data_IF_522673381511
#
_entry.id   IF_522673381511
#
_cell.length_a   1.000
_cell.length_b   1.000
_cell.length_c   1.000
_cell.angle_alpha   90.00
_cell.angle_beta   90.00
_cell.angle_gamma   90.00
#
_symmetry.space_group_name_H-M   'P 1'
#
loop_
_entity.id
_entity.type
_entity.pdbx_description
1 polymer ?
#
# COMPACT_ATOMS: atom_id res chain seq x y z
N UNK A 1 6.78 -22.05 56.63
CA UNK A 1 5.92 -21.81 57.16
C UNK A 1 4.96 -23.18 57.32
N UNK A 2 4.13 -23.19 58.65
CA UNK A 2 3.74 -24.45 58.68
C UNK A 2 2.48 -24.18 58.37
N UNK A 3 2.06 -25.86 57.76
CA UNK A 3 0.98 -25.41 57.22
C UNK A 3 -0.27 -25.98 58.24
N UNK A 4 -1.27 -25.06 58.20
CA UNK A 4 -2.63 -25.59 59.24
C UNK A 4 -2.96 -26.51 59.42
N UNK A 5 -3.39 -27.77 60.31
CA UNK A 5 -4.06 -28.73 60.22
C UNK A 5 -5.74 -28.84 60.13
N UNK A 6 -6.03 -28.42 59.20
CA UNK A 6 -7.36 -28.30 58.65
C UNK A 6 -8.10 -29.52 57.18
N UNK A 7 -9.08 -29.99 57.61
CA UNK A 7 -9.14 -30.91 56.62
C UNK A 7 -9.89 -30.41 54.92
N UNK A 8 -10.53 -28.96 54.93
CA UNK A 8 -10.65 -28.03 53.53
C UNK A 8 -10.60 -26.62 53.99
N UNK A 9 -10.37 -26.05 52.77
CA UNK A 9 -10.46 -24.44 52.74
C UNK A 9 -11.34 -24.19 51.90
N UNK A 10 -12.68 -23.53 52.09
CA UNK A 10 -13.31 -23.08 51.06
C UNK A 10 -13.49 -21.51 51.27
N UNK A 11 -13.93 -20.45 49.93
CA UNK A 11 -14.02 -19.16 50.35
C UNK A 11 -13.15 -18.43 50.03
N UNK A 12 -11.75 -18.93 49.61
CA UNK A 12 -10.71 -18.16 49.47
C UNK A 12 -10.76 -17.25 47.99
N UNK A 13 -10.65 -16.44 48.01
CA UNK A 13 -10.78 -15.27 46.89
C UNK A 13 -9.51 -15.69 45.66
N UNK A 14 -9.90 -16.01 44.73
CA UNK A 14 -8.77 -15.95 43.42
C UNK A 14 -7.34 -14.94 43.73
N UNK A 15 -6.51 -15.88 44.06
CA UNK A 15 -5.09 -15.12 44.13
C UNK A 15 -4.53 -14.47 43.15
N UNK A 16 -4.20 -13.00 42.87
CA UNK A 16 -3.53 -12.40 41.96
C UNK A 16 -2.37 -12.59 42.18
N UNK A 17 -0.97 -12.60 41.81
CA UNK A 17 -0.16 -12.70 42.38
C UNK A 17 0.58 -11.40 41.25
N UNK A 18 0.93 -9.84 41.91
CA UNK A 18 1.48 -8.98 40.83
C UNK A 18 3.14 -9.29 41.51
N UNK A 19 4.18 -9.76 40.29
CA UNK A 19 5.09 -9.68 40.97
C UNK A 19 6.10 -9.24 39.86
N UNK A 20 7.31 -8.44 39.86
CA UNK A 20 8.18 -7.71 38.55
C UNK A 20 9.14 -8.84 38.31
N UNK A 21 8.62 -9.64 37.30
CA UNK A 21 9.20 -10.97 36.75
C UNK A 21 9.76 -10.31 35.40
N UNK A 22 10.89 -10.45 35.39
CA UNK A 22 11.26 -10.20 34.07
C UNK A 22 10.75 -10.47 32.62
N UNK A 23 10.55 -9.38 32.12
CA UNK A 23 9.44 -9.55 30.77
C UNK A 23 10.37 -10.36 29.31
N UNK A 24 9.81 -11.26 28.94
CA UNK A 24 10.12 -11.63 28.00
C UNK A 24 10.47 -10.95 26.88
N UNK A 25 12.09 -11.21 26.03
CA UNK A 25 12.70 -10.28 25.01
C UNK A 25 12.05 -10.76 23.91
N UNK A 26 10.37 -10.76 23.52
CA UNK A 26 10.17 -11.10 22.35
C UNK A 26 10.13 -9.68 21.92
N UNK A 27 10.80 -9.47 21.02
CA UNK A 27 11.01 -8.45 19.41
C UNK A 27 9.68 -7.53 19.34
N UNK A 28 8.65 -8.46 19.10
CA UNK A 28 7.13 -7.97 18.61
C UNK A 28 6.24 -7.65 19.54
N UNK A 29 6.68 -8.06 21.26
CA UNK A 29 6.15 -7.36 21.97
C UNK A 29 6.44 -5.94 22.46
N UNK A 30 4.66 -5.38 22.09
CA UNK A 30 5.19 -3.82 22.47
C UNK A 30 4.32 -3.72 23.50
N UNK A 31 4.69 -2.17 24.21
CA UNK A 31 3.51 -1.87 25.45
C UNK A 31 2.12 -1.82 24.50
N UNK A 32 1.89 -1.55 23.81
CA UNK A 32 0.59 -1.57 23.49
C UNK A 32 -0.17 -3.18 22.72
N UNK A 33 0.92 -4.43 22.61
CA UNK A 33 0.33 -5.62 22.59
C UNK A 33 0.49 -5.89 24.33
N UNK A 34 0.91 -5.41 24.95
CA UNK A 34 0.91 -6.33 26.56
C UNK A 34 -0.35 -5.42 27.41
N UNK A 35 -0.64 -4.22 26.93
CA UNK A 35 -1.91 -3.23 27.39
C UNK A 35 -3.53 -3.98 26.41
N UNK A 36 -2.88 -4.35 25.59
CA UNK A 36 -3.92 -4.44 24.38
C UNK A 36 -4.54 -3.55 23.50
N UNK A 37 -4.00 -2.07 24.10
CA UNK A 37 -4.20 -0.89 23.83
C UNK A 37 -4.44 -1.12 21.93
N UNK A 38 -2.97 -1.92 21.86
CA UNK A 38 -2.74 -1.62 20.13
C UNK A 38 -4.08 -2.50 19.51
N UNK A 39 -4.85 -3.65 20.39
CA UNK A 39 -5.95 -4.36 19.44
C UNK A 39 -7.17 -3.37 19.38
N UNK A 40 -7.58 -2.37 20.30
CA UNK A 40 -8.51 -1.67 20.30
C UNK A 40 -8.28 -0.57 19.33
N UNK A 41 -7.08 -0.17 18.68
CA UNK A 41 -6.48 0.61 17.64
C UNK A 41 -6.57 -0.41 16.44
N UNK A 42 -5.97 -1.60 16.23
CA UNK A 42 -6.56 -2.40 15.31
C UNK A 42 -8.06 -2.17 14.90
N UNK A 43 -8.67 -2.59 15.90
CA UNK A 43 -10.37 -2.43 15.57
C UNK A 43 -10.74 -1.11 15.21
N UNK A 44 -10.52 0.04 15.86
CA UNK A 44 -10.40 1.30 15.31
C UNK A 44 -10.29 2.17 13.99
N UNK A 45 -9.28 1.60 13.52
CA UNK A 45 -8.66 1.77 12.25
C UNK A 45 -9.63 1.01 11.08
N UNK A 46 -9.68 -0.84 11.53
CA UNK A 46 -10.78 -1.49 10.45
C UNK A 46 -11.96 -0.72 10.44
N UNK A 47 -12.53 0.02 11.25
CA UNK A 47 -14.10 0.44 11.53
C UNK A 47 -14.11 1.73 11.30
N UNK A 48 -13.39 2.63 11.52
CA UNK A 48 -13.51 4.16 11.52
C UNK A 48 -12.03 4.78 10.61
N UNK A 49 -11.40 4.00 10.01
CA UNK A 49 -10.20 4.90 9.54
C UNK A 49 -10.29 4.92 8.12
N UNK A 50 -10.65 6.04 7.10
CA UNK A 50 -10.14 5.93 5.99
C UNK A 50 -9.20 6.01 5.24
N UNK A 51 -9.66 5.26 4.29
CA UNK A 51 -7.80 4.43 3.67
C UNK A 51 -7.73 5.22 2.69
N UNK A 52 -5.98 5.92 2.63
CA UNK A 52 -5.62 6.86 1.65
C UNK A 52 -4.47 6.36 0.57
N UNK A 53 -5.09 6.57 -0.50
CA UNK A 53 -3.85 6.29 -1.67
C UNK A 53 -2.60 6.73 -1.61
N UNK A 54 -1.37 6.14 -1.37
CA UNK A 54 -0.22 6.78 -0.51
C UNK A 54 0.75 8.08 -1.80
N UNK A 55 0.23 7.95 -3.06
CA UNK A 55 0.64 8.69 -4.13
C UNK A 55 -0.08 10.24 -4.25
N UNK A 56 -1.61 9.56 -4.33
CA UNK A 56 -2.29 10.49 -4.85
C UNK A 56 -3.17 11.17 -3.43
N UNK A 57 -3.11 10.64 -2.46
CA UNK A 57 -3.81 11.74 -0.83
C UNK A 57 -5.43 11.51 -1.08
N UNK A 58 -5.74 10.83 -1.81
CA UNK A 58 -7.36 10.88 -2.19
C UNK A 58 -7.84 9.85 -1.34
N UNK A 59 -9.22 10.19 -1.06
CA UNK A 59 -9.54 8.79 0.12
C UNK A 59 -9.91 7.34 -1.05
N UNK A 60 -9.94 6.43 -0.58
CA UNK A 60 -10.38 5.22 -1.19
C UNK A 60 -11.90 4.90 -0.61
N UNK A 61 -13.05 4.45 -1.36
CA UNK A 61 -14.26 4.51 -0.82
C UNK A 61 -14.62 3.53 -1.66
N UNK A 62 -15.10 2.64 -1.13
CA UNK A 62 -15.70 1.33 -1.36
C UNK A 62 -17.34 2.27 -1.11
N UNK A 63 -17.82 1.66 -2.30
CA UNK A 63 -19.55 1.37 -2.22
C UNK A 63 -20.62 0.45 -2.51
N UNK A 64 -21.61 -0.20 -1.84
CA UNK A 64 -21.98 -0.73 -2.67
C UNK A 64 -22.73 -0.18 -4.06
N UNK A 65 -23.46 -1.23 -4.81
CA UNK A 65 -23.66 -0.72 -5.96
C UNK A 65 -25.27 -0.45 -5.65
N UNK A 66 -26.36 -0.25 -4.52
CA UNK A 66 -27.08 0.20 -3.55
C UNK A 66 -26.81 1.79 -3.51
N UNK A 67 -25.61 1.44 -2.53
CA UNK A 67 -25.56 2.99 -2.15
C UNK A 67 -24.84 4.32 -3.16
N UNK A 68 -24.10 3.33 -4.28
CA UNK A 68 -23.87 4.32 -5.34
C UNK A 68 -25.58 4.99 -6.30
N UNK A 69 -26.51 3.93 -6.26
CA UNK A 69 -28.02 4.49 -6.64
C UNK A 69 -28.68 5.46 -5.96
N UNK A 70 -28.22 5.13 -4.70
CA UNK A 70 -28.60 5.95 -3.84
C UNK A 70 -28.25 7.56 -3.85
N UNK A 71 -27.34 7.56 -3.80
CA UNK A 71 -26.30 8.66 -3.87
C UNK A 71 -26.36 9.37 -5.02
N UNK A 72 -26.90 8.85 -5.93
CA UNK A 72 -26.90 9.54 -7.37
C UNK A 72 -28.37 10.34 -7.10
N UNK A 73 -29.45 9.78 -6.50
CA UNK A 73 -31.21 9.98 -6.33
C UNK A 73 -30.55 11.15 -5.66
N UNK A 74 -29.87 11.17 -4.78
CA UNK A 74 -29.62 12.15 -3.60
C UNK A 74 -29.27 13.38 -3.77
N UNK A 75 -28.30 13.26 -4.94
CA UNK A 75 -27.11 14.40 -5.34
C UNK A 75 -27.67 14.99 -6.57
N UNK A 76 -28.19 14.23 -7.47
CA UNK A 76 -28.64 14.85 -8.39
C UNK A 76 -29.79 15.08 -9.07
N UNK A 77 -30.61 16.20 -9.69
CA UNK A 77 -31.91 16.69 -9.66
C UNK A 77 -32.57 15.43 -10.54
N UNK A 78 -34.07 15.60 -10.70
CA UNK A 78 -34.65 14.77 -11.65
C UNK A 78 -34.50 15.58 -12.58
N UNK A 79 -34.68 13.78 -13.97
CA UNK A 79 -34.40 14.60 -14.93
C UNK A 79 -33.19 14.74 -15.87
N UNK A 80 -32.11 14.78 -15.39
CA UNK A 80 -30.62 14.84 -15.33
C UNK A 80 -29.80 13.89 -16.30
N UNK A 81 -29.55 14.31 -17.45
CA UNK A 81 -28.79 13.36 -18.26
C UNK A 81 -27.96 12.69 -17.13
N UNK A 82 -27.79 11.62 -17.49
CA UNK A 82 -26.12 11.31 -17.05
C UNK A 82 -25.23 9.74 -17.62
N UNK A 83 -24.13 9.97 -18.12
CA UNK A 83 -23.44 8.79 -18.82
C UNK A 83 -22.75 7.69 -17.72
N UNK A 84 -22.62 6.58 -17.70
CA UNK A 84 -22.24 5.62 -16.86
C UNK A 84 -21.42 4.74 -18.02
N UNK A 85 -20.10 5.21 -17.20
CA UNK A 85 -18.67 5.16 -18.51
C UNK A 85 -17.77 4.06 -17.54
N UNK A 86 -17.14 3.44 -17.83
CA UNK A 86 -16.64 2.32 -17.34
C UNK A 86 -14.86 2.62 -17.70
N UNK A 87 -14.00 3.00 -16.71
CA UNK A 87 -12.68 3.02 -16.93
C UNK A 87 -11.72 1.52 -17.36
N UNK A 88 -11.77 1.69 -18.76
CA UNK A 88 -10.82 0.59 -19.23
C UNK A 88 -9.02 1.16 -19.23
N UNK A 89 -8.44 2.10 -19.59
CA UNK A 89 -7.03 2.46 -19.57
C UNK A 89 -7.17 3.62 -19.01
N UNK A 90 -6.57 3.74 -17.95
CA UNK A 90 -6.13 5.05 -17.13
C UNK A 90 -5.15 5.38 -17.37
N UNK A 91 -4.78 6.60 -17.70
CA UNK A 91 -3.35 7.61 -17.72
C UNK A 91 -2.44 6.87 -18.30
N UNK A 92 -2.22 6.12 -19.56
CA UNK A 92 -1.55 5.38 -19.73
C UNK A 92 -0.64 5.84 -21.09
N UNK A 93 0.10 5.70 -21.40
CA UNK A 93 1.05 6.19 -22.95
C UNK A 93 0.86 4.74 -23.70
N UNK A 94 0.30 5.55 -24.93
CA UNK A 94 0.54 4.27 -25.91
C UNK A 94 -0.73 4.63 -27.06
N UNK A 95 -0.56 3.88 -28.17
CA UNK A 95 -2.00 4.49 -29.72
C UNK A 95 -3.34 3.18 -28.96
N UNK A 96 -3.14 2.80 -28.04
CA UNK A 96 -3.87 1.57 -27.44
C UNK A 96 -5.29 1.02 -28.70
N UNK A 97 -4.60 0.89 -29.79
CA UNK A 97 -5.45 0.25 -30.98
C UNK A 97 -5.54 -0.78 -30.88
N UNK A 98 -4.99 -2.24 -30.00
CA UNK A 98 -5.77 -3.01 -29.77
C UNK A 98 -6.93 -3.29 -28.79
N UNK A 99 -6.43 -2.33 -27.68
CA UNK A 99 -7.18 -2.06 -26.82
C UNK A 99 -8.81 -1.87 -27.35
N UNK A 100 -8.91 -0.88 -28.62
CA UNK A 100 -10.06 -0.27 -28.89
C UNK A 100 -10.59 -1.50 -29.63
N UNK A 101 -9.99 -2.01 -30.83
CA UNK A 101 -10.53 -3.51 -31.30
C UNK A 101 -11.19 -4.34 -30.63
N UNK A 102 -10.70 -4.62 -29.23
CA UNK A 102 -10.56 -5.46 -28.53
C UNK A 102 -12.40 -4.94 -27.98
N UNK A 103 -12.60 -3.71 -27.59
CA UNK A 103 -13.82 -3.08 -27.25
C UNK A 103 -15.11 -3.19 -27.99
N UNK A 104 -14.25 -2.90 -29.78
CA UNK A 104 -15.28 -3.07 -30.75
C UNK A 104 -15.83 -4.39 -30.73
N UNK A 105 -14.74 -5.61 -30.71
CA UNK A 105 -15.28 -7.06 -30.62
C UNK A 105 -16.27 -7.44 -29.42
N UNK A 106 -16.60 -6.67 -28.50
CA UNK A 106 -17.61 -7.12 -26.92
C UNK A 106 -18.89 -6.31 -27.43
N UNK A 107 -18.79 -5.72 -28.76
CA UNK A 107 -19.41 -5.11 -29.09
C UNK A 107 -20.35 -3.81 -28.43
N UNK A 108 -19.04 -2.66 -27.94
CA UNK A 108 -19.21 -1.36 -27.43
C UNK A 108 -19.12 -0.66 -28.76
N UNK A 109 -19.74 0.11 -28.68
CA UNK A 109 -19.99 1.44 -30.12
C UNK A 109 -19.74 2.43 -29.84
N UNK A 110 -19.56 2.75 -28.14
CA UNK A 110 -18.49 4.72 -27.98
C UNK A 110 -17.72 4.21 -26.44
N UNK A 111 -17.00 5.47 -26.89
CA UNK A 111 -15.89 5.49 -25.98
C UNK A 111 -15.94 6.50 -25.61
N UNK A 112 -15.28 7.20 -24.43
CA UNK A 112 -15.16 8.58 -24.02
C UNK A 112 -13.48 8.62 -23.90
N UNK A 113 -12.76 9.10 -24.72
CA UNK A 113 -11.40 9.51 -24.85
C UNK A 113 -11.15 11.08 -24.16
N UNK A 114 -10.33 11.09 -23.02
CA UNK A 114 -9.97 12.20 -23.21
C UNK A 114 -10.90 13.59 -22.35
N UNK A 115 -12.29 12.93 -22.04
CA UNK A 115 -13.53 13.54 -21.85
C UNK A 115 -14.31 13.75 -22.57
N UNK A 116 -14.00 13.40 -24.42
CA UNK A 116 -14.43 13.63 -25.24
C UNK A 116 -15.08 12.37 -25.82
N UNK A 117 -16.60 12.14 -26.41
CA UNK A 117 -17.08 10.88 -26.56
C UNK A 117 -16.76 10.56 -27.98
N UNK A 118 -16.52 9.48 -28.63
CA UNK A 118 -16.21 9.22 -29.65
C UNK A 118 -17.16 8.02 -30.17
N UNK A 119 -17.23 7.89 -31.23
CA UNK A 119 -17.96 6.14 -31.78
C UNK A 119 -16.40 5.89 -32.05
N UNK A 120 -16.09 4.38 -31.87
CA UNK A 120 -15.17 3.57 -32.32
C UNK A 120 -14.51 3.92 -33.55
N UNK A 121 -15.47 4.12 -34.46
CA UNK A 121 -14.50 3.96 -35.66
C UNK A 121 -14.60 5.20 -35.95
N UNK A 122 -14.70 6.33 -35.49
CA UNK A 122 -14.25 7.39 -35.44
C UNK A 122 -13.52 8.43 -35.11
N UNK A 123 -12.92 7.49 -33.73
CA UNK A 123 -11.84 8.12 -33.03
C UNK A 123 -10.84 9.09 -33.57
N UNK A 124 -9.98 10.00 -33.56
CA UNK A 124 -8.84 10.39 -34.03
C UNK A 124 -7.88 9.73 -33.52
N UNK A 125 -6.86 10.25 -34.37
CA UNK A 125 -5.33 9.43 -34.08
C UNK A 125 -5.23 9.83 -32.75
N UNK A 126 -4.59 8.71 -31.93
CA UNK A 126 -4.31 9.05 -30.36
C UNK A 126 -2.90 8.90 -30.85
N UNK A 127 -1.86 10.18 -29.59
CA UNK A 127 -0.20 10.28 -29.61
C UNK A 127 0.19 9.57 -28.88
N UNK A 128 1.10 8.28 -29.28
CA UNK A 128 1.53 7.33 -28.79
C UNK A 128 2.80 8.04 -27.20
N UNK A 129 2.96 9.28 -27.78
CA UNK A 129 3.92 9.77 -26.31
C UNK A 129 3.30 10.55 -25.46
N UNK A 130 1.77 10.83 -25.38
CA UNK A 130 0.71 11.57 -24.15
C UNK A 130 0.52 10.49 -23.53
N UNK A 131 -0.29 10.85 -22.38
CA UNK A 131 -0.63 10.27 -21.51
C UNK A 131 -2.11 10.18 -21.89
N UNK A 132 -2.99 9.17 -21.88
CA UNK A 132 -4.37 9.14 -22.95
C UNK A 132 -5.24 8.08 -21.49
N UNK A 133 -6.40 8.88 -21.08
CA UNK A 133 -7.70 7.84 -20.72
C UNK A 133 -8.84 7.61 -21.29
N UNK A 134 -9.29 6.28 -21.53
CA UNK A 134 -10.11 5.56 -22.12
C UNK A 134 -11.20 4.78 -21.79
N UNK A 135 -12.36 5.37 -21.17
CA UNK A 135 -14.07 5.13 -20.71
C UNK A 135 -14.62 4.51 -21.93
N UNK A 136 -15.41 3.53 -20.88
CA UNK A 136 -16.21 2.72 -22.85
C UNK A 136 -17.45 3.46 -21.86
N UNK A 137 -18.49 3.76 -22.75
CA UNK A 137 -19.69 4.83 -22.25
C UNK A 137 -20.61 3.17 -22.60
N UNK A 138 -21.03 2.95 -21.66
CA UNK A 138 -22.19 1.32 -21.34
C UNK A 138 -23.70 2.24 -21.23
N UNK A 139 -23.91 3.52 -20.59
CA UNK A 139 -25.71 3.70 -21.02
C UNK A 139 -25.49 5.26 -20.75
N UNK A 140 -26.79 5.61 -21.10
CA UNK A 140 -26.69 6.99 -21.00
C UNK A 140 -28.54 7.48 -20.41
N UNK A 141 -28.27 7.66 -19.81
CA UNK A 141 -29.77 7.75 -19.07
C UNK A 141 -30.34 9.26 -17.97
N UNK A 142 -31.76 9.04 -18.34
CA UNK A 142 -32.29 10.40 -17.43
C UNK A 142 -32.58 9.78 -15.61
N UNK A 143 -32.19 10.64 -15.32
CA UNK A 143 -32.57 10.12 -13.39
C UNK A 143 -34.06 10.33 -13.39
N UNK A 144 -34.20 9.03 -13.47
CA UNK A 144 -36.43 9.53 -12.91
C UNK A 144 -36.63 8.03 -12.09
N UNK A 145 -37.61 8.17 -11.37
CA UNK A 145 -37.97 6.88 -10.40
C UNK A 145 -38.23 5.81 -10.72
N UNK A 146 -38.90 5.40 -12.02
CA UNK A 146 -38.68 4.52 -13.02
C UNK A 146 -37.27 3.40 -13.22
N UNK A 147 -36.32 4.31 -13.46
CA UNK A 147 -35.10 3.78 -14.09
C UNK A 147 -34.81 2.78 -13.01
N UNK A 148 -34.45 3.31 -11.74
CA UNK A 148 -33.99 2.50 -10.84
C UNK A 148 -33.29 0.56 -10.82
N UNK A 149 -33.94 0.20 -11.99
CA UNK A 149 -33.93 -1.51 -11.97
C UNK A 149 -32.60 -1.15 -12.75
N UNK A 150 -32.66 -1.16 -14.06
CA UNK A 150 -32.00 -0.32 -15.33
C UNK A 150 -30.86 0.25 -14.85
N UNK A 151 -30.75 1.08 -13.98
CA UNK A 151 -29.75 2.16 -13.45
C UNK A 151 -28.95 1.14 -12.82
N UNK A 152 -29.16 0.18 -11.90
CA UNK A 152 -28.55 -0.92 -11.40
C UNK A 152 -27.33 -1.61 -12.16
N UNK A 153 -28.37 -2.20 -13.30
CA UNK A 153 -27.66 -3.30 -14.33
C UNK A 153 -26.70 -2.59 -14.91
N UNK A 154 -27.13 -1.11 -15.35
CA UNK A 154 -25.95 -0.48 -15.94
C UNK A 154 -24.61 0.09 -15.74
N UNK A 155 -24.96 -0.18 -14.09
CA UNK A 155 -23.55 0.03 -12.77
C UNK A 155 -22.74 -0.93 -13.02
N UNK A 156 -23.19 -2.67 -12.67
CA UNK A 156 -23.26 -3.34 -12.93
C UNK A 156 -21.96 -3.86 -13.66
N UNK A 157 -22.89 -3.87 -14.43
CA UNK A 157 -21.78 -3.77 -16.19
C UNK A 157 -20.61 -2.94 -16.26
N UNK A 158 -21.26 -1.55 -15.67
CA UNK A 158 -19.87 -0.92 -15.91
C UNK A 158 -18.71 -1.21 -14.81
N UNK A 159 -19.09 -2.03 -13.78
CA UNK A 159 -18.37 -2.22 -13.09
C UNK A 159 -17.29 -3.44 -13.33
N UNK A 160 -18.18 -4.38 -13.98
CA UNK A 160 -17.05 -5.25 -14.42
C UNK A 160 -16.50 -5.12 -15.42
N UNK A 161 -16.74 -4.25 -16.29
CA UNK A 161 -15.82 -3.78 -17.16
C UNK A 161 -14.79 -2.64 -17.05
N UNK A 162 -14.85 -2.54 -15.50
CA UNK A 162 -14.16 -0.95 -15.25
C UNK A 162 -13.35 -1.34 -14.50
N UNK A 163 -12.96 -3.16 -13.85
CA UNK A 163 -12.42 -3.53 -12.88
C UNK A 163 -12.55 -2.77 -11.64
N UNK A 164 -14.23 -3.03 -11.14
CA UNK A 164 -14.82 -2.18 -9.70
C UNK A 164 -14.96 -1.22 -9.97
N UNK A 165 -14.28 -0.53 -10.57
CA UNK A 165 -14.26 1.40 -10.47
C UNK A 165 -15.48 1.31 -11.53
N UNK A 166 -16.49 2.25 -11.67
CA UNK A 166 -17.10 3.28 -12.46
C UNK A 166 -17.07 4.95 -12.31
N UNK A 167 -17.44 5.38 -13.21
CA UNK A 167 -17.55 6.90 -13.58
C UNK A 167 -18.76 7.55 -14.27
N UNK A 168 -19.20 8.26 -13.31
CA UNK A 168 -20.51 9.14 -13.70
C UNK A 168 -20.49 10.33 -14.49
N UNK A 169 -20.39 10.75 -15.76
CA UNK A 169 -20.64 12.22 -16.12
C UNK A 169 -21.99 12.73 -15.91
N UNK A 170 -21.86 13.79 -15.13
CA UNK A 170 -23.22 14.45 -15.24
C UNK A 170 -22.89 16.17 -14.94
N UNK A 171 -23.61 16.78 -16.16
CA UNK A 171 -23.25 18.33 -16.22
C UNK A 171 -21.83 18.92 -16.65
N UNK A 172 -20.86 17.89 -17.23
CA UNK A 172 -19.54 18.40 -16.96
C UNK A 172 -18.47 17.79 -16.01
N UNK A 173 -18.98 17.30 -15.10
CA UNK A 173 -18.60 16.73 -13.74
C UNK A 173 -17.99 15.58 -13.98
N UNK A 174 -17.27 14.97 -13.15
CA UNK A 174 -17.02 13.62 -13.53
C UNK A 174 -17.16 13.08 -11.97
N UNK A 175 -18.29 11.63 -11.29
CA UNK A 175 -18.31 11.68 -10.24
C UNK A 175 -17.49 9.95 -10.20
N UNK A 176 -16.18 9.48 -9.61
CA UNK A 176 -15.56 8.28 -9.78
C UNK A 176 -16.16 7.49 -8.80
N UNK A 177 -16.80 6.24 -8.88
CA UNK A 177 -16.92 5.39 -7.24
C UNK A 177 -16.48 3.84 -7.81
N UNK A 178 -16.23 3.64 -6.53
CA UNK A 178 -15.61 2.10 -6.63
C UNK A 178 -16.06 1.11 -5.77
N UNK A 179 -16.28 -0.28 -6.04
CA UNK A 179 -16.76 -1.10 -5.25
C UNK A 179 -16.08 -1.90 -3.72
N UNK A 180 -14.29 -1.27 -4.58
CA UNK A 180 -13.32 -1.80 -3.78
C UNK A 180 -12.82 -0.92 -3.11
N UNK A 181 -11.83 -0.57 -2.27
CA UNK A 181 -10.80 0.66 -1.81
C UNK A 181 -9.75 0.47 -2.70
N UNK A 182 -10.10 1.19 -3.60
CA UNK A 182 -9.13 1.36 -4.86
C UNK A 182 -9.35 2.97 -5.28
N UNK A 183 -7.73 3.45 -5.77
CA UNK A 183 -7.35 4.75 -6.11
C UNK A 183 -8.39 5.33 -7.19
N UNK A 184 -9.16 6.32 -7.43
CA UNK A 184 -9.90 6.66 -8.93
C UNK A 184 -8.50 7.16 -10.03
N UNK A 185 -6.91 7.77 -9.52
CA UNK A 185 -6.29 7.73 -10.37
C UNK A 185 -5.42 7.14 -11.08
N UNK A 186 -4.82 6.22 -9.99
CA UNK A 186 -3.65 4.81 -10.47
C UNK A 186 -4.54 3.51 -10.03
N UNK A 187 -3.37 2.29 -10.06
CA UNK A 187 -4.10 1.02 -9.74
C UNK A 187 -4.35 0.49 -8.52
N UNK A 188 -4.01 1.45 -7.37
CA UNK A 188 -3.43 1.44 -6.45
C UNK A 188 -4.76 1.06 -5.63
N UNK A 189 -4.93 -0.23 -4.65
CA UNK A 189 -5.95 -0.92 -4.27
C UNK A 189 -5.43 -1.68 -2.66
N UNK A 190 -6.81 -1.46 -1.80
CA UNK A 190 -6.43 -2.38 -0.82
C UNK A 190 -7.47 -3.28 -0.57
N UNK A 191 -7.29 -4.37 0.05
CA UNK A 191 -8.54 -5.56 0.83
C UNK A 191 -9.31 -4.60 1.26
N UNK A 192 -10.72 -5.46 1.92
CA UNK A 192 -10.98 -4.99 2.78
C UNK A 192 -11.13 -4.49 4.07
N UNK A 193 -11.26 -3.45 4.46
CA UNK A 193 -10.50 -2.85 6.37
C UNK A 193 -10.72 -4.01 7.63
N UNK A 194 -9.93 -4.97 7.73
CA UNK A 194 -9.63 -6.08 8.75
C UNK A 194 -9.23 -5.44 9.49
N UNK A 195 -9.02 -5.67 11.03
CA UNK A 195 -7.88 -5.57 11.90
C UNK A 195 -6.94 -6.25 12.16
N UNK A 196 -6.62 -7.29 11.09
CA UNK A 196 -5.37 -7.84 11.12
C UNK A 196 -4.59 -7.22 10.18
N UNK A 197 -5.00 -6.58 8.80
CA UNK A 197 -4.62 -5.18 7.61
C UNK A 197 -3.42 -4.58 9.38
N UNK A 198 -4.10 -4.60 10.19
CA UNK A 198 -3.28 -3.14 11.18
C UNK A 198 -2.21 -4.03 11.74
N UNK A 199 -2.24 -5.26 12.28
CA UNK A 199 -0.98 -6.34 13.40
C UNK A 199 -0.18 -6.37 11.91
N UNK A 200 1.02 -6.04 12.79
CA UNK A 200 2.33 -6.40 12.55
C UNK A 200 2.66 -7.79 12.98
N UNK A 201 1.99 -8.55 13.66
CA UNK A 201 2.07 -10.20 13.97
C UNK A 201 1.51 -10.76 12.53
N UNK A 202 0.69 -10.44 12.15
CA UNK A 202 0.08 -11.26 11.15
C UNK A 202 0.90 -10.86 9.63
N UNK A 203 1.31 -11.93 8.98
CA UNK A 203 1.61 -11.28 7.61
C UNK A 203 1.00 -10.69 6.66
N UNK A 204 -0.05 -10.46 6.73
CA UNK A 204 -1.18 -9.60 6.16
C UNK A 204 -0.36 -8.17 6.42
N UNK A 205 -0.61 -7.66 7.63
CA UNK A 205 -0.11 -6.36 8.51
C UNK A 205 0.86 -6.30 8.69
N UNK A 206 2.32 -7.01 8.31
CA UNK A 206 3.31 -6.97 8.75
C UNK A 206 4.11 -6.25 7.62
N UNK A 207 5.35 -5.20 7.54
CA UNK A 207 6.00 -4.84 6.72
C UNK A 207 7.04 -5.97 5.84
N UNK A 208 6.84 -6.21 4.73
CA UNK A 208 7.14 -7.48 3.86
C UNK A 208 8.85 -7.23 4.24
N UNK A 209 9.30 -5.89 4.63
CA UNK A 209 11.07 -5.53 4.44
C UNK A 209 11.62 -6.03 5.71
N UNK A 210 10.83 -6.18 6.85
CA UNK A 210 11.59 -6.73 8.40
C UNK A 210 10.34 -7.95 8.95
N UNK A 211 9.50 -7.98 8.47
CA UNK A 211 8.52 -8.96 8.43
C UNK A 211 7.86 -8.53 10.13
N UNK A 212 7.79 -7.34 10.05
CA UNK A 212 6.99 -6.62 10.92
C UNK A 212 7.28 -6.52 12.59
N UNK A 213 9.14 -6.55 12.04
CA UNK A 213 9.89 -6.20 13.40
C UNK A 213 10.08 -4.76 13.99
N UNK A 214 10.17 -4.21 12.91
CA UNK A 214 10.17 -2.88 12.89
C UNK A 214 11.45 -1.91 12.78
N UNK A 215 12.34 -3.71 12.83
CA UNK A 215 13.97 -3.15 12.71
C UNK A 215 14.73 -3.74 11.91
N UNK A 216 15.92 -3.26 11.15
CA UNK A 216 16.59 -4.27 10.11
C UNK A 216 17.89 -3.71 10.42
N UNK A 217 18.51 -5.23 10.93
CA UNK A 217 20.05 -5.52 11.26
C UNK A 217 21.43 -5.06 10.09
N UNK A 218 21.91 -4.03 10.48
CA UNK A 218 22.95 -3.33 9.63
C UNK A 218 24.51 -3.09 9.91
N UNK A 219 25.65 -3.09 9.24
CA UNK A 219 27.03 -2.90 9.87
C UNK A 219 26.52 -1.49 9.96
N UNK A 220 26.82 -1.14 10.98
CA UNK A 220 27.67 0.38 11.01
C UNK A 220 29.17 0.65 11.20
N UNK A 221 29.41 1.14 9.88
CA UNK A 221 30.89 1.70 10.11
C UNK A 221 31.30 2.39 11.23
N UNK A 222 30.86 2.84 12.16
CA UNK A 222 31.54 3.57 13.48
C UNK A 222 31.84 2.16 13.90
N UNK A 223 31.25 1.05 14.48
CA UNK A 223 31.34 0.06 15.47
C UNK A 223 32.21 -0.57 15.03
N UNK A 224 32.57 -0.83 13.63
CA UNK A 224 33.63 -1.68 12.77
C UNK A 224 34.84 -1.22 12.98
N UNK A 225 34.86 0.43 12.40
CA UNK A 225 36.06 1.45 12.35
C UNK A 225 36.64 1.97 13.05
N UNK A 226 37.71 2.25 13.77
CA UNK A 226 38.12 3.11 14.07
C UNK A 226 39.07 4.09 13.74
N UNK A 227 38.47 5.17 13.64
CA UNK A 227 39.01 6.28 12.44
C UNK A 227 40.48 6.32 13.00
N UNK A 228 40.46 6.66 14.28
CA UNK A 228 42.21 7.50 14.85
C UNK A 228 43.12 6.34 14.62
N UNK A 229 43.13 5.15 14.10
CA UNK A 229 44.05 3.75 13.65
C UNK A 229 44.46 3.87 12.56
N UNK A 230 45.57 3.28 11.87
CA UNK A 230 46.05 3.46 10.89
C UNK A 230 44.92 1.45 10.31
N UNK A 231 45.18 0.88 9.10
CA UNK A 231 44.51 -0.68 9.12
C UNK A 231 45.69 -1.13 9.80
N UNK A 232 46.75 -1.11 9.86
CA UNK A 232 47.93 -1.89 10.19
C UNK A 232 48.18 -1.91 11.59
N UNK A 233 47.59 -1.01 12.58
CA UNK A 233 47.41 -0.63 14.09
C UNK A 233 45.77 -1.29 14.22
N UNK A 234 45.24 -1.87 13.37
CA UNK A 234 43.82 -2.48 13.81
C UNK A 234 42.77 -1.49 13.97
N UNK A 235 42.83 -0.33 12.44
CA UNK A 235 41.56 0.78 12.37
C UNK A 235 40.01 -0.57 12.11
N UNK A 236 40.58 -1.26 11.54
CA UNK A 236 39.37 -2.78 11.31
C UNK A 236 40.08 -3.90 12.00
N UNK A 237 39.21 -4.36 12.98
CA UNK A 237 39.66 -5.39 13.09
C UNK A 237 39.73 -7.00 12.43
N UNK A 238 41.32 -7.22 12.90
CA UNK A 238 41.27 -8.55 12.26
C UNK A 238 41.90 -8.59 10.52
N UNK A 239 42.04 -7.32 10.43
CA UNK A 239 42.71 -7.09 8.93
C UNK A 239 44.42 -6.31 9.36
N UNK A 240 45.11 -6.66 10.63
CA UNK A 240 46.37 -6.67 10.34
C UNK A 240 47.35 -7.66 10.36
N UNK A 241 48.54 -7.65 10.21
CA UNK A 241 49.56 -8.65 10.38
C UNK A 241 49.40 -9.79 10.71
N UNK A 242 48.51 -10.31 12.12
CA UNK A 242 48.42 -11.30 13.08
C UNK A 242 46.81 -12.21 11.92
N UNK A 243 46.78 -11.30 11.22
CA UNK A 243 45.74 -12.76 10.05
C UNK A 243 46.10 -11.96 8.49
N UNK A 244 47.21 -13.33 8.41
CA UNK A 244 48.17 -13.29 7.04
C UNK A 244 47.43 -13.39 6.04
N UNK A 245 46.22 -13.89 5.36
CA UNK A 245 45.15 -13.60 4.70
C UNK A 245 44.55 -12.51 4.62
N UNK A 246 44.00 -11.69 5.06
CA UNK A 246 43.23 -10.18 5.22
C UNK A 246 44.79 -9.06 4.99
N UNK A 247 46.31 -9.59 5.40
CA UNK A 247 46.71 -8.64 5.52
C UNK A 247 47.40 -8.53 4.14
N UNK A 248 47.47 -9.84 3.59
CA UNK A 248 48.04 -10.26 2.36
C UNK A 248 47.17 -9.37 1.04
N UNK A 249 45.67 -9.43 1.42
CA UNK A 249 44.62 -9.11 0.62
C UNK A 249 44.42 -6.84 0.67
N UNK A 250 45.42 -6.51 2.09
CA UNK A 250 45.32 -5.25 2.12
C UNK A 250 46.72 -5.06 1.44
N UNK A 251 47.79 -5.23 1.93
CA UNK A 251 48.63 -4.88 0.97
C UNK A 251 48.88 -4.86 -0.83
N UNK A 252 47.93 -5.71 -1.20
CA UNK A 252 47.82 -6.08 -2.59
C UNK A 252 47.17 -5.07 -3.25
N UNK A 253 45.79 -4.38 -1.98
CA UNK A 253 44.76 -3.43 -2.58
C UNK A 253 46.03 -1.76 -2.45
N UNK A 254 46.84 -1.89 -1.28
CA UNK A 254 47.92 -0.70 -1.31
C UNK A 254 48.44 -0.52 -2.29
N UNK A 255 49.10 -1.56 -2.90
CA UNK A 255 49.67 -1.22 -4.43
C UNK A 255 48.91 -1.20 -5.15
N UNK A 256 47.99 -1.53 -5.72
CA UNK A 256 47.02 -1.24 -6.62
C UNK A 256 45.58 0.32 -6.68
N UNK A 257 45.72 0.08 -5.85
CA UNK A 257 45.37 1.65 -5.03
C UNK A 257 46.51 2.57 -4.70
N UNK A 258 47.15 2.71 -4.36
CA UNK A 258 48.33 3.49 -3.81
C UNK A 258 48.04 4.30 -2.47
N UNK A 259 47.30 3.30 -1.98
CA UNK A 259 47.11 3.49 -0.17
C UNK A 259 48.24 3.07 0.98
N UNK A 260 48.50 4.19 1.55
CA UNK A 260 49.66 4.00 2.73
C UNK A 260 48.42 3.55 4.14
N UNK A 261 49.06 2.06 3.95
CA UNK A 261 48.11 1.69 5.70
C UNK A 261 48.54 1.84 6.81
N UNK A 262 49.68 2.54 7.07
CA UNK A 262 49.92 3.19 8.44
C UNK A 262 49.43 4.37 8.11
N UNK A 263 48.70 4.81 7.62
CA UNK A 263 47.74 5.70 7.78
C UNK A 263 47.09 5.91 8.27
N UNK A 264 46.27 7.04 9.68
CA UNK A 264 45.31 6.96 9.99
C UNK A 264 44.26 6.46 9.25
N UNK A 265 43.09 6.12 9.49
CA UNK A 265 42.38 5.85 8.56
C UNK A 265 41.18 7.16 8.23
N UNK A 266 40.96 8.43 9.31
CA UNK A 266 39.97 9.05 8.84
C UNK A 266 41.19 10.06 8.01
N UNK A 267 42.34 9.92 7.94
CA UNK A 267 43.11 11.02 6.94
C UNK A 267 43.16 10.42 5.13
N UNK A 268 42.67 8.41 5.19
CA UNK A 268 42.65 8.29 3.78
C UNK A 268 41.61 9.01 2.80
N UNK A 269 41.90 9.49 1.69
CA UNK A 269 41.24 10.05 1.11
C UNK A 269 39.20 9.20 0.37
N UNK A 270 38.86 9.36 0.42
CA UNK A 270 37.21 9.44 0.13
C UNK A 270 37.31 9.09 -0.92
N UNK A 271 38.36 9.27 -1.95
CA UNK A 271 38.40 9.08 -3.76
C UNK A 271 37.66 7.77 -4.27
N UNK A 272 36.54 7.83 -4.80
CA UNK A 272 35.44 7.09 -5.73
C UNK A 272 36.55 5.68 -6.16
#
# INVERSE_FOLDING_TARGET
MERPDVDSIEGLSPAISIEQKTTSHNPRSTVGTVTEIHDYLRLLYARAGTPICPEHKCSLEAKTVNEIVMELYENIEENTPIQILSPFVRNRKGEHKEALLGLKQKGFIRVNLDNETYLIDEIPKIDPKKNHTIDIVIDRVKLTENIKTRLTESIEIALEHGNDVLKIYVNGDIKTFSTKFACPICDYSIPELEPRLFSFNSPVGACPECDGLGIKQYFDKSKIINEELSINDGAIKGWTQKNEFYFSLMQSLSKEYSINLDTPFKLLSKKK
#
